data_IF_905407138193
#
_entry.id   IF_905407138193
#
_cell.length_a   1.000
_cell.length_b   1.000
_cell.length_c   1.000
_cell.angle_alpha   90.00
_cell.angle_beta   90.00
_cell.angle_gamma   90.00
#
_symmetry.space_group_name_H-M   'P 1'
#
loop_
_entity.id
_entity.type
_entity.pdbx_description
1 polymer ?
#
# COMPACT_ATOMS: atom_id res chain seq x y z
N UNK A 1 -1.58 16.93 -14.08
CA UNK A 1 -2.64 17.56 -14.40
C UNK A 1 -3.85 17.83 -13.23
N UNK A 2 -4.38 16.48 -11.93
CA UNK A 2 -5.60 16.66 -11.21
C UNK A 2 -5.01 17.74 -9.99
N UNK A 3 -3.74 17.59 -9.34
CA UNK A 3 -3.48 18.64 -9.13
C UNK A 3 -3.26 19.90 -8.91
N UNK A 4 -2.84 19.88 -10.42
CA UNK A 4 -2.64 21.45 -11.23
C UNK A 4 -4.21 22.02 -11.43
N UNK A 5 -5.02 21.15 -11.59
CA UNK A 5 -6.33 21.34 -11.35
C UNK A 5 -7.30 21.60 -10.20
N UNK A 6 -6.76 20.86 -9.15
CA UNK A 6 -7.25 21.28 -7.51
C UNK A 6 -6.39 22.88 -7.43
N UNK A 7 -5.46 22.84 -7.70
CA UNK A 7 -4.30 24.06 -7.36
C UNK A 7 -5.77 25.30 -8.11
N UNK A 8 -6.07 25.22 -9.04
CA UNK A 8 -6.54 26.27 -10.29
C UNK A 8 -7.82 26.49 -9.60
N UNK A 9 -8.59 25.45 -9.29
CA UNK A 9 -10.10 25.30 -8.89
C UNK A 9 -10.17 25.58 -7.48
N UNK A 10 -9.70 24.32 -6.95
CA UNK A 10 -10.33 24.80 -4.90
C UNK A 10 -8.84 24.74 -4.20
N UNK A 11 -8.23 25.66 -4.16
CA UNK A 11 -7.21 25.77 -2.79
C UNK A 11 -7.50 25.58 -1.80
N UNK A 12 -8.44 25.52 -1.12
CA UNK A 12 -9.29 25.16 -0.20
C UNK A 12 -9.26 23.93 0.04
N UNK A 13 -9.90 23.22 -0.47
CA UNK A 13 -10.15 21.72 -0.65
C UNK A 13 -8.35 21.16 -0.77
N UNK A 14 -7.68 21.58 -1.60
CA UNK A 14 -6.18 20.71 -1.23
C UNK A 14 -5.28 20.87 -0.03
N UNK A 15 -5.78 22.40 0.30
CA UNK A 15 -5.47 22.52 1.84
C UNK A 15 -5.98 21.57 2.99
N UNK A 16 -7.32 21.41 3.02
CA UNK A 16 -8.25 20.87 3.79
C UNK A 16 -8.06 19.71 3.82
N UNK A 17 -7.70 18.68 2.92
CA UNK A 17 -7.44 17.41 2.86
C UNK A 17 -6.38 17.06 2.40
N UNK A 18 -4.93 17.84 2.96
CA UNK A 18 -3.73 17.35 2.63
C UNK A 18 -3.24 16.58 1.70
N UNK A 19 -3.83 16.95 0.47
CA UNK A 19 -3.41 16.82 -0.82
C UNK A 19 -2.36 17.23 -1.53
N UNK A 20 -1.14 16.92 -1.08
CA UNK A 20 0.27 17.22 -1.46
C UNK A 20 0.98 16.09 -2.77
N UNK A 21 1.55 16.52 -3.44
CA UNK A 21 1.92 15.78 -3.97
C UNK A 21 3.52 15.44 -3.93
N UNK A 22 3.73 14.36 -4.07
CA UNK A 22 5.36 13.82 -3.60
C UNK A 22 5.82 13.96 -5.08
N UNK A 23 7.23 14.49 -5.12
CA UNK A 23 8.42 14.87 -6.22
C UNK A 23 8.40 13.27 -6.62
N UNK A 24 8.60 13.13 -8.01
CA UNK A 24 8.93 11.72 -8.43
C UNK A 24 10.49 11.42 -7.72
N UNK A 25 11.49 12.46 -7.65
CA UNK A 25 12.91 11.66 -7.35
C UNK A 25 12.75 11.04 -5.88
N UNK A 26 12.06 11.71 -4.81
CA UNK A 26 11.38 11.58 -3.41
C UNK A 26 10.72 9.80 -3.77
N UNK A 27 9.79 9.88 -4.57
CA UNK A 27 8.75 8.51 -4.41
C UNK A 27 10.39 7.71 -4.70
N UNK A 28 10.66 7.90 -5.95
CA UNK A 28 11.76 6.40 -6.43
C UNK A 28 12.84 6.49 -5.81
N UNK A 29 13.56 7.51 -4.52
CA UNK A 29 14.54 7.19 -3.40
C UNK A 29 13.61 6.11 -2.49
N UNK A 30 12.72 6.26 -2.03
CA UNK A 30 11.86 5.26 -1.33
C UNK A 30 11.64 4.31 -1.40
N UNK A 31 11.09 4.24 -2.57
CA UNK A 31 10.99 2.68 -3.54
C UNK A 31 12.05 2.04 -3.75
N UNK A 32 13.29 2.29 -4.96
CA UNK A 32 14.24 2.04 -4.13
C UNK A 32 15.13 1.42 -2.83
N UNK A 33 14.89 2.64 -1.96
CA UNK A 33 15.59 2.04 -0.68
C UNK A 33 14.73 0.80 -0.47
N UNK A 34 13.39 1.03 0.05
CA UNK A 34 12.82 -0.38 0.62
C UNK A 34 13.50 -1.53 -0.27
N UNK A 35 13.13 -1.63 -1.74
CA UNK A 35 14.04 -2.53 -2.59
C UNK A 35 15.29 -3.36 -2.20
N UNK A 36 15.69 -2.34 -1.91
CA UNK A 36 17.65 -2.85 -1.54
C UNK A 36 17.28 -3.14 -0.18
N UNK A 37 16.57 -2.70 0.91
CA UNK A 37 16.09 -3.04 1.91
C UNK A 37 15.74 -4.68 2.12
N UNK A 38 15.12 -5.17 1.00
CA UNK A 38 14.42 -6.17 1.17
C UNK A 38 15.38 -7.76 0.89
N UNK A 39 16.28 -6.98 0.14
CA UNK A 39 17.67 -7.31 -0.46
C UNK A 39 18.52 -7.82 0.71
N UNK A 40 18.62 -6.78 1.49
CA UNK A 40 19.92 -7.03 2.54
C UNK A 40 19.51 -7.46 3.72
N UNK A 41 18.20 -7.22 3.73
CA UNK A 41 17.43 -7.63 4.96
C UNK A 41 16.79 -8.95 5.29
N UNK A 42 15.90 -9.70 4.43
CA UNK A 42 15.41 -10.56 4.57
C UNK A 42 16.35 -11.30 3.73
N UNK A 43 17.18 -11.36 2.86
CA UNK A 43 18.34 -12.22 1.51
C UNK A 43 16.76 -12.64 0.72
N UNK A 44 16.54 -11.73 0.11
CA UNK A 44 15.50 -11.96 -1.27
C UNK A 44 16.03 -11.20 -2.47
N UNK A 45 16.77 -11.71 -3.16
CA UNK A 45 17.35 -11.18 -4.36
C UNK A 45 16.64 -10.31 -5.18
N UNK A 46 15.57 -10.84 -5.75
CA UNK A 46 14.75 -9.80 -6.44
C UNK A 46 13.99 -8.83 -5.78
N UNK A 47 14.04 -8.67 -4.35
CA UNK A 47 13.49 -7.60 -3.55
C UNK A 47 12.33 -7.15 -3.49
N UNK A 48 11.49 -5.97 -3.77
CA UNK A 48 9.81 -5.82 -3.97
C UNK A 48 9.71 -6.99 -5.11
N UNK A 49 10.48 -7.28 -6.58
CA UNK A 49 9.70 -8.38 -6.86
C UNK A 49 9.83 -9.72 -6.84
N UNK A 50 10.42 -10.45 -5.50
CA UNK A 50 10.87 -11.33 -5.06
C UNK A 50 8.97 -12.02 -4.70
N UNK A 51 9.27 -13.51 -5.11
CA UNK A 51 7.72 -13.88 -4.90
C UNK A 51 7.84 -15.00 -4.28
N UNK A 52 8.64 -15.51 -2.96
CA UNK A 52 8.88 -16.31 -2.26
C UNK A 52 7.75 -15.79 -0.90
N UNK A 53 7.79 -17.04 -0.61
CA UNK A 53 6.28 -17.62 0.36
C UNK A 53 6.48 -16.94 1.74
N UNK A 54 6.05 -17.13 2.68
CA UNK A 54 6.38 -16.79 4.32
C UNK A 54 7.46 -17.84 4.58
N UNK A 55 6.75 -19.29 4.43
CA UNK A 55 7.90 -20.45 4.57
C UNK A 55 9.28 -20.52 4.09
N UNK A 56 9.41 -20.03 2.47
CA UNK A 56 10.99 -19.71 2.04
C UNK A 56 11.68 -18.32 2.62
N UNK A 57 10.89 -17.28 2.91
CA UNK A 57 11.99 -16.54 3.84
C UNK A 57 12.15 -16.87 5.26
N UNK A 58 11.24 -16.97 5.83
CA UNK A 58 11.45 -18.15 7.28
C UNK A 58 12.95 -18.72 7.15
N UNK A 59 12.67 -20.04 6.45
CA UNK A 59 14.05 -20.67 5.82
C UNK A 59 15.25 -20.19 6.19
N UNK A 60 15.43 -19.06 5.26
CA UNK A 60 16.46 -18.18 4.57
C UNK A 60 16.77 -16.94 5.79
N UNK A 61 15.80 -17.12 6.60
CA UNK A 61 15.84 -15.99 7.64
C UNK A 61 15.46 -16.74 9.31
N UNK A 62 16.44 -17.44 9.75
CA UNK A 62 16.12 -18.29 10.82
C UNK A 62 15.94 -17.18 12.13
N UNK A 63 14.84 -17.37 12.87
CA UNK A 63 15.04 -16.57 13.99
C UNK A 63 13.80 -15.51 13.71
N UNK A 64 13.26 -14.72 12.30
CA UNK A 64 12.02 -14.28 11.98
C UNK A 64 10.64 -15.35 12.20
N UNK A 65 9.74 -14.26 12.67
CA UNK A 65 8.57 -14.43 13.64
C UNK A 65 7.67 -14.36 12.13
N UNK A 66 6.65 -15.30 11.73
CA UNK A 66 5.79 -15.49 10.87
C UNK A 66 4.37 -14.53 11.91
N UNK A 67 3.94 -13.45 11.21
CA UNK A 67 2.47 -12.71 11.98
C UNK A 67 1.53 -14.27 12.43
N UNK A 68 0.76 -13.92 13.54
CA UNK A 68 -0.07 -15.14 13.91
C UNK A 68 -1.41 -15.47 12.57
N UNK A 69 -1.51 -14.38 11.90
CA UNK A 69 -2.42 -14.38 10.60
C UNK A 69 -2.58 -14.55 9.53
N UNK A 70 -0.70 -14.90 9.61
CA UNK A 70 -0.25 -14.87 7.78
C UNK A 70 -0.47 -16.36 7.88
N UNK A 71 -0.44 -17.56 6.58
CA UNK A 71 -0.48 -18.68 6.25
C UNK A 71 1.06 -18.66 5.74
N UNK A 72 1.63 -19.83 6.08
CA UNK A 72 3.24 -19.91 5.84
C UNK A 72 3.00 -19.94 3.89
N UNK A 73 1.79 -20.31 3.17
CA UNK A 73 2.19 -20.26 1.95
C UNK A 73 1.54 -18.92 1.51
N UNK A 74 1.28 -17.85 2.16
CA UNK A 74 1.03 -16.62 1.27
C UNK A 74 2.53 -15.85 1.06
N UNK A 75 2.41 -15.03 0.19
CA UNK A 75 3.89 -14.33 -0.11
C UNK A 75 4.03 -13.03 0.86
N UNK A 76 5.52 -13.57 1.00
CA UNK A 76 6.13 -12.65 2.03
C UNK A 76 5.88 -11.30 1.42
N UNK A 77 6.24 -10.92 0.36
CA UNK A 77 6.01 -9.48 -0.18
C UNK A 77 4.75 -9.02 -0.47
N UNK A 78 3.83 -8.27 0.45
CA UNK A 78 2.94 -7.49 0.07
C UNK A 78 2.73 -6.15 0.48
N UNK A 79 2.63 -5.24 -0.02
CA UNK A 79 2.64 -3.90 -0.40
C UNK A 79 1.12 -2.78 -0.38
N UNK A 80 1.19 -2.34 1.16
CA UNK A 80 -0.03 -1.88 0.78
C UNK A 80 0.59 0.19 1.00
N UNK A 81 -0.48 1.04 -0.34
CA UNK A 81 0.02 2.49 0.27
C UNK A 81 -1.48 2.82 0.52
N UNK A 82 -1.29 2.78 1.91
CA UNK A 82 -2.75 3.10 2.53
C UNK A 82 -3.53 4.73 2.36
N UNK A 83 -2.69 5.48 1.81
CA UNK A 83 -3.52 6.42 1.15
C UNK A 83 -2.81 6.89 -0.46
N UNK A 84 -3.43 6.01 -1.27
CA UNK A 84 -2.60 6.26 -2.32
C UNK A 84 -2.62 6.86 -3.56
N UNK A 85 -3.84 8.22 -3.12
CA UNK A 85 -3.70 9.25 -3.88
C UNK A 85 -3.81 8.91 -5.14
N UNK A 86 -3.64 9.45 -6.46
CA UNK A 86 -3.17 9.14 -7.91
C UNK A 86 -2.33 7.72 -8.23
N UNK A 87 -1.70 7.15 -7.48
CA UNK A 87 -0.84 6.30 -7.11
C UNK A 87 0.29 6.19 -7.74
N UNK A 88 0.83 7.08 -7.01
CA UNK A 88 2.46 7.56 -7.30
C UNK A 88 3.44 6.51 -7.35
N UNK A 89 3.38 6.39 -5.94
CA UNK A 89 4.01 5.40 -5.32
C UNK A 89 3.94 4.12 -6.37
N UNK A 90 2.40 3.58 -5.74
CA UNK A 90 1.89 2.28 -6.23
C UNK A 90 2.93 2.47 -8.04
N UNK A 91 2.47 2.93 -9.05
CA UNK A 91 3.10 2.92 -10.51
C UNK A 91 5.20 2.93 -10.47
N UNK A 92 5.98 3.68 -9.19
CA UNK A 92 6.97 3.61 -8.95
C UNK A 92 7.15 1.70 -8.44
N UNK A 93 6.92 1.41 -8.08
CA UNK A 93 6.82 0.03 -7.17
C UNK A 93 6.88 -1.05 -8.80
N UNK A 94 5.67 -0.67 -9.41
CA UNK A 94 5.65 -1.38 -10.51
C UNK A 94 7.09 -1.33 -11.65
N UNK A 95 7.39 -0.34 -11.61
CA UNK A 95 8.20 -0.03 -12.70
C UNK A 95 9.63 -0.72 -11.85
N UNK A 96 10.12 -0.84 -10.68
CA UNK A 96 11.18 -1.08 -10.26
C UNK A 96 10.97 -2.53 -10.31
N UNK A 97 9.63 -3.18 -10.14
CA UNK A 97 9.19 -4.84 -10.23
C UNK A 97 9.78 -5.11 -11.70
N UNK A 98 9.32 -4.29 -12.88
CA UNK A 98 9.30 -4.41 -13.87
C UNK A 98 10.72 -4.99 -14.49
N UNK A 99 11.79 -3.95 -14.68
CA UNK A 99 13.38 -3.13 -14.36
C UNK A 99 13.64 -4.74 -13.79
N UNK A 100 13.32 -4.90 -12.53
CA UNK A 100 14.29 -6.21 -11.98
C UNK A 100 13.92 -7.77 -12.86
N UNK A 101 12.64 -7.96 -13.11
CA UNK A 101 12.73 -9.05 -13.40
C UNK A 101 13.21 -9.10 -15.03
N UNK A 102 12.32 -8.38 -15.78
CA UNK A 102 13.34 -8.02 -17.37
C UNK A 102 14.82 -8.47 -17.28
N UNK A 103 14.97 -7.20 -16.63
CA UNK A 103 17.22 -7.22 -16.39
C UNK A 103 17.35 -8.77 -15.99
N UNK A 104 16.59 -9.68 -15.14
CA UNK A 104 17.08 -11.10 -14.64
C UNK A 104 16.77 -11.88 -15.83
N UNK A 105 15.60 -11.88 -16.57
CA UNK A 105 14.95 -12.67 -17.31
C UNK A 105 16.09 -12.39 -19.33
N UNK A 106 16.85 -11.46 -19.61
CA UNK A 106 17.43 -10.75 -20.42
C UNK A 106 18.76 -11.66 -20.20
N UNK A 107 19.23 -11.28 -18.60
CA UNK A 107 20.61 -12.35 -18.05
C UNK A 107 20.32 -13.64 -18.19
N UNK A 108 19.55 -13.99 -17.81
CA UNK A 108 19.13 -15.82 -18.23
C UNK A 108 19.28 -16.06 -19.83
N UNK A 109 18.99 -14.90 -20.79
CA UNK A 109 18.62 -15.70 -22.00
C UNK A 109 17.42 -15.62 -22.63
N UNK A 110 16.58 -15.47 -21.87
CA UNK A 110 15.32 -14.98 -22.90
C UNK A 110 15.42 -13.86 -23.87
N UNK A 111 14.24 -14.45 -25.04
CA UNK A 111 14.29 -13.18 -26.00
C UNK A 111 12.97 -12.44 -25.53
N UNK A 112 12.80 -11.30 -25.86
CA UNK A 112 11.49 -10.36 -26.28
C UNK A 112 10.15 -11.40 -25.99
N UNK A 113 9.64 -11.86 -26.90
CA UNK A 113 8.33 -12.52 -26.80
C UNK A 113 8.28 -13.26 -25.43
N UNK A 114 9.56 -14.40 -25.26
CA UNK A 114 9.16 -15.02 -24.04
C UNK A 114 9.23 -14.08 -22.60
N UNK A 115 10.20 -12.80 -22.77
CA UNK A 115 10.00 -11.87 -21.77
C UNK A 115 8.62 -11.23 -21.51
N UNK A 116 8.39 -11.44 -22.68
CA UNK A 116 6.59 -10.59 -22.59
C UNK A 116 5.55 -11.39 -22.04
N UNK A 117 5.57 -12.51 -22.41
CA UNK A 117 4.93 -13.25 -21.52
C UNK A 117 5.04 -13.98 -20.12
N UNK A 118 6.39 -14.11 -19.99
CA UNK A 118 6.92 -14.10 -18.40
C UNK A 118 6.47 -13.01 -17.64
N UNK A 119 6.36 -12.10 -18.13
CA UNK A 119 5.61 -10.33 -17.70
C UNK A 119 4.63 -10.57 -17.48
N UNK A 120 3.40 -11.10 -18.67
CA UNK A 120 1.95 -11.35 -18.57
C UNK A 120 1.67 -12.04 -17.03
N UNK A 121 2.41 -13.64 -17.44
CA UNK A 121 2.22 -14.52 -16.27
C UNK A 121 2.39 -13.94 -14.94
N UNK A 122 3.95 -12.78 -14.84
CA UNK A 122 4.23 -12.55 -13.36
C UNK A 122 3.02 -11.00 -12.72
N UNK A 123 2.34 -10.67 -14.06
CA UNK A 123 0.98 -9.88 -13.25
C UNK A 123 0.56 -9.69 -12.87
N UNK A 124 0.09 -11.39 -13.24
CA UNK A 124 -1.40 -11.70 -13.07
C UNK A 124 -1.21 -12.65 -11.63
N UNK A 125 -0.02 -13.63 -11.49
CA UNK A 125 0.77 -14.14 -10.90
C UNK A 125 0.70 -13.64 -9.09
N UNK A 126 1.38 -12.91 -9.68
CA UNK A 126 1.93 -12.14 -8.66
C UNK A 126 2.19 -10.64 -8.20
N UNK A 127 2.44 -10.02 -9.34
CA UNK A 127 1.93 -8.52 -9.43
C UNK A 127 0.84 -8.23 -8.51
N UNK A 128 0.33 -8.07 -9.38
CA UNK A 128 -1.24 -7.67 -9.20
C UNK A 128 -1.96 -8.31 -7.69
N UNK A 129 -1.53 -9.57 -7.25
CA UNK A 129 -2.27 -9.80 -6.28
C UNK A 129 -1.52 -9.46 -4.60
N UNK A 130 -0.54 -8.61 -5.33
CA UNK A 130 0.50 -8.33 -3.54
C UNK A 130 0.76 -6.97 -3.81
N UNK A 131 -0.51 -5.97 -4.72
CA UNK A 131 -0.46 -4.29 -4.33
C UNK A 131 -1.26 -3.76 -4.37
N UNK A 132 -1.73 -3.32 -3.13
CA UNK A 132 -2.77 -2.50 -2.48
C UNK A 132 -2.69 -1.09 -2.23
N UNK A 133 -4.01 -1.01 -2.65
CA UNK A 133 -4.14 1.09 -2.20
C UNK A 133 -5.49 1.35 -1.77
N UNK A 134 -5.40 2.14 -0.68
CA UNK A 134 -6.33 2.48 -0.27
C UNK A 134 -6.95 4.17 -0.53
N UNK A 135 -7.99 4.22 -0.51
CA UNK A 135 -8.21 5.81 -1.05
C UNK A 135 -9.49 6.56 -0.82
N UNK A 136 -9.67 7.31 -0.04
CA UNK A 136 -10.56 8.14 0.39
C UNK A 136 -11.70 9.08 -0.48
N UNK A 137 -10.88 9.47 -1.83
CA UNK A 137 -11.92 10.05 -2.35
C UNK A 137 -12.26 9.60 -4.04
N UNK A 138 -12.99 9.87 -4.49
CA UNK A 138 -13.53 9.01 -5.98
C UNK A 138 -12.55 9.29 -6.86
N UNK A 139 -11.95 10.87 -6.93
CA UNK A 139 -11.49 11.11 -8.08
C UNK A 139 -10.27 10.72 -7.90
N UNK A 140 -8.98 10.73 -7.29
CA UNK A 140 -8.29 10.06 -7.08
C UNK A 140 -8.13 8.49 -7.15
N UNK A 141 -8.95 8.10 -6.57
CA UNK A 141 -9.04 6.66 -6.67
C UNK A 141 -9.25 6.30 -8.49
N UNK A 142 -10.15 6.87 -8.78
CA UNK A 142 -10.44 6.33 -10.65
C UNK A 142 -8.89 6.65 -11.64
N UNK A 143 -8.35 8.11 -10.96
CA UNK A 143 -7.11 8.16 -11.58
C UNK A 143 -6.02 7.11 -11.44
N UNK A 144 -6.32 6.90 -10.16
CA UNK A 144 -4.70 5.76 -9.98
C UNK A 144 -5.49 4.59 -10.23
N UNK A 145 -6.49 3.93 -10.57
CA UNK A 145 -6.68 2.77 -11.40
C UNK A 145 -6.46 3.32 -13.25
N UNK A 146 -6.82 4.33 -13.80
CA UNK A 146 -6.03 4.62 -15.19
C UNK A 146 -5.13 4.73 -14.96
N UNK A 147 -3.92 5.12 -14.08
CA UNK A 147 -2.50 5.77 -14.27
C UNK A 147 -1.94 4.29 -13.57
N UNK A 148 -2.39 3.50 -13.21
CA UNK A 148 -1.80 2.06 -13.32
C UNK A 148 -1.96 1.12 -14.35
N UNK A 149 -3.39 1.04 -14.73
CA UNK A 149 -3.85 0.29 -16.22
C UNK A 149 -2.68 0.84 -17.45
N UNK A 150 -2.74 2.06 -17.38
CA UNK A 150 -1.57 2.62 -18.28
C UNK A 150 -0.10 2.15 -18.29
N UNK A 151 0.64 1.93 -17.04
CA UNK A 151 1.90 1.64 -15.90
C UNK A 151 1.91 0.37 -17.02
N UNK A 152 0.91 -0.53 -16.68
CA UNK A 152 0.66 -1.95 -16.99
C UNK A 152 0.54 -2.34 -18.47
N UNK A 153 0.01 -1.27 -19.52
CA UNK A 153 0.04 -1.38 -20.63
C UNK A 153 1.50 -1.04 -21.22
N UNK A 154 2.08 0.01 -20.91
CA UNK A 154 3.41 0.63 -20.94
C UNK A 154 4.66 -0.05 -20.84
N UNK A 155 4.57 -1.34 -20.04
CA UNK A 155 5.14 -2.56 -19.84
C UNK A 155 5.00 -3.95 -20.20
N UNK A 156 4.51 -3.46 -21.54
CA UNK A 156 4.19 -4.50 -22.32
C UNK A 156 2.59 -5.69 -21.53
N UNK A 157 2.19 -5.41 -20.69
CA UNK A 157 0.77 -6.34 -20.31
C UNK A 157 -0.35 -5.90 -21.23
N UNK A 158 -0.93 -7.03 -21.51
CA UNK A 158 -2.19 -6.81 -21.95
C UNK A 158 -3.05 -7.29 -21.21
N UNK A 159 -4.11 -5.99 -21.19
CA UNK A 159 -5.18 -5.87 -20.01
C UNK A 159 -6.50 -6.83 -20.28
N UNK A 160 -6.13 -6.88 -21.85
CA UNK A 160 -7.48 -8.27 -22.12
C UNK A 160 -7.47 -9.47 -21.60
N UNK A 161 -6.22 -9.96 -21.08
CA UNK A 161 -5.30 -10.80 -20.40
C UNK A 161 -5.38 -10.55 -18.87
N UNK A 162 -6.27 -10.03 -18.37
CA UNK A 162 -6.34 -9.75 -16.92
C UNK A 162 -7.22 -10.22 -16.49
N UNK A 163 -6.88 -11.16 -15.14
CA UNK A 163 -7.67 -12.39 -14.45
C UNK A 163 -8.06 -11.45 -13.56
N UNK A 164 -7.77 -10.67 -12.66
CA UNK A 164 -7.71 -10.08 -11.50
C UNK A 164 -8.18 -8.42 -11.50
N UNK A 165 -9.24 -7.62 -11.33
CA UNK A 165 -9.08 -6.73 -11.09
C UNK A 165 -7.95 -5.73 -9.94
N UNK A 166 -7.63 -4.42 -10.28
CA UNK A 166 -6.60 -3.87 -9.44
C UNK A 166 -7.08 -3.97 -7.88
N UNK A 167 -5.98 -3.89 -6.83
CA UNK A 167 -6.81 -4.24 -5.33
C UNK A 167 -6.41 -2.78 -5.10
N UNK A 168 -6.90 -1.52 -5.86
CA UNK A 168 -7.52 -0.19 -5.35
C UNK A 168 -8.63 -0.60 -4.25
N UNK A 169 -8.78 0.34 -3.70
CA UNK A 169 -10.54 0.20 -2.51
C UNK A 169 -10.98 1.72 -2.55
N UNK A 170 -11.67 1.92 -2.53
CA UNK A 170 -12.67 3.26 -2.13
C UNK A 170 -12.73 3.03 -1.09
N UNK A 171 -11.91 3.82 0.26
CA UNK A 171 -12.24 3.29 1.72
C UNK A 171 -11.40 3.96 2.81
N UNK A 172 -11.98 4.39 3.82
CA UNK A 172 -11.47 5.35 4.91
C UNK A 172 -10.43 4.47 5.43
N UNK A 173 -8.73 4.78 5.26
CA UNK A 173 -7.72 3.28 6.18
C UNK A 173 -8.53 3.80 7.44
N UNK A 174 -8.50 4.88 8.28
CA UNK A 174 -8.34 5.13 9.65
C UNK A 174 -9.85 4.40 10.09
N UNK A 175 -10.73 3.82 9.21
CA UNK A 175 -12.05 3.57 10.18
C UNK A 175 -11.37 1.99 10.30
N UNK A 176 -12.33 1.44 11.67
CA UNK A 176 -11.85 -0.06 11.46
C UNK A 176 -12.86 -0.52 10.56
N UNK A 177 -12.43 -1.93 10.27
CA UNK A 177 -13.07 -3.18 9.22
C UNK A 177 -14.74 -3.51 9.83
N UNK A 178 -15.36 -3.40 9.39
CA UNK A 178 -16.85 -3.52 9.66
C UNK A 178 -17.06 -4.90 9.40
N UNK A 179 -17.82 -5.45 10.27
CA UNK A 179 -18.35 -6.85 9.71
C UNK A 179 -19.43 -6.70 9.08
N UNK A 180 -19.93 -7.51 7.74
CA UNK A 180 -21.14 -7.12 6.61
C UNK A 180 -22.16 -6.95 7.04
N UNK A 181 -22.93 -7.15 8.05
CA UNK A 181 -24.09 -7.60 8.74
C UNK A 181 -25.14 -5.98 8.62
N UNK A 182 -24.45 -5.31 8.44
CA UNK A 182 -25.03 -3.82 8.45
C UNK A 182 -25.22 -2.96 6.64
N UNK A 183 -24.44 -3.45 5.93
CA UNK A 183 -24.57 -2.78 4.84
C UNK A 183 -25.71 -3.33 3.64
N UNK A 184 -26.85 -3.13 3.74
CA UNK A 184 -28.24 -3.44 3.28
C UNK A 184 -28.40 -2.53 1.82
N UNK A 185 -28.01 -1.46 1.77
CA UNK A 185 -28.22 -0.44 1.10
C UNK A 185 -27.53 0.44 -0.08
N UNK A 186 -26.34 0.11 -0.37
CA UNK A 186 -25.54 0.56 -1.09
C UNK A 186 -24.43 -0.46 -2.59
N UNK A 187 -25.24 -0.79 -3.40
CA UNK A 187 -24.67 -2.29 -3.55
C UNK A 187 -22.84 -2.36 -3.89
N UNK A 188 -22.48 -0.64 -4.86
CA UNK A 188 -21.44 -0.66 -5.39
C UNK A 188 -20.21 -0.27 -4.02
N UNK A 189 -20.66 0.76 -3.61
CA UNK A 189 -19.97 1.48 -2.56
C UNK A 189 -19.61 0.13 -1.01
N UNK A 190 -20.74 -0.60 -0.91
CA UNK A 190 -20.53 -1.91 0.04
C UNK A 190 -19.50 -2.84 -0.46
N UNK A 191 -19.37 -3.42 -2.41
CA UNK A 191 -18.19 -4.42 -2.27
C UNK A 191 -16.82 -3.70 -2.52
N UNK A 192 -16.67 -2.18 -2.81
CA UNK A 192 -15.58 -1.77 -2.58
C UNK A 192 -15.26 -1.68 -0.83
N UNK A 193 -16.09 -1.51 0.07
CA UNK A 193 -16.25 -1.41 1.57
C UNK A 193 -15.14 -3.13 2.21
N UNK A 194 -16.35 -3.94 1.50
CA UNK A 194 -16.33 -5.69 1.71
C UNK A 194 -14.89 -6.02 1.24
N UNK A 195 -14.51 -5.77 0.52
CA UNK A 195 -13.07 -6.04 -0.47
C UNK A 195 -11.89 -5.23 0.84
N UNK A 196 -12.32 -4.21 0.80
CA UNK A 196 -10.82 -3.31 1.51
C UNK A 196 -10.74 -4.04 3.04
N UNK A 197 -12.24 -4.08 3.40
CA UNK A 197 -11.88 -4.92 4.72
C UNK A 197 -10.99 -6.24 4.93
N UNK A 198 -11.58 -6.75 3.51
CA UNK A 198 -10.73 -8.59 3.42
C UNK A 198 -9.42 -7.84 3.60
N UNK A 199 -8.66 -6.97 3.37
CA UNK A 199 -7.47 -6.74 3.25
C UNK A 199 -7.28 -6.51 4.25
N UNK A 200 -7.75 -5.54 5.29
CA UNK A 200 -7.58 -5.03 6.04
C UNK A 200 -7.52 -6.02 7.31
N UNK A 201 -8.23 -7.07 7.25
CA UNK A 201 -8.33 -7.80 8.26
C UNK A 201 -7.65 -9.39 8.00
N UNK A 202 -7.05 -9.76 6.84
CA UNK A 202 -6.97 -11.23 6.25
C UNK A 202 -5.63 -10.68 5.80
N UNK A 203 -4.68 -10.14 5.18
CA UNK A 203 -3.92 -9.95 4.49
C UNK A 203 -3.10 -9.66 5.43
N UNK A 204 -1.89 -10.06 5.51
CA UNK A 204 -0.81 -10.26 5.83
C UNK A 204 0.31 -9.04 5.13
N UNK A 205 0.31 -7.65 5.28
CA UNK A 205 0.75 -6.66 4.61
C UNK A 205 2.61 -7.07 5.62
N UNK A 206 3.32 -6.60 4.34
CA UNK A 206 4.88 -6.50 5.13
C UNK A 206 5.04 -5.28 4.72
N UNK A 207 4.86 -4.49 3.87
CA UNK A 207 5.29 -3.21 3.25
C UNK A 207 4.10 -2.11 3.18
N UNK A 208 5.04 -1.28 3.69
CA UNK A 208 3.74 -0.08 4.04
C UNK A 208 4.39 1.13 3.01
N UNK A 209 4.35 2.02 2.24
CA UNK A 209 4.57 3.13 1.49
C UNK A 209 3.65 3.76 0.85
N UNK A 210 3.59 4.67 1.43
CA UNK A 210 2.77 6.23 0.87
C UNK A 210 3.59 7.54 1.55
N UNK A 211 2.55 8.45 1.00
CA UNK A 211 2.63 9.88 1.84
C UNK A 211 1.27 10.55 1.99
N UNK A 212 1.05 9.93 3.62
CA UNK A 212 -0.29 10.02 3.86
C UNK A 212 -0.76 11.58 4.00
N UNK A 213 -1.87 12.04 4.20
CA UNK A 213 -2.13 13.57 4.58
C UNK A 213 -1.53 13.89 5.99
N UNK A 214 -1.30 15.42 5.66
CA UNK A 214 -1.23 15.98 7.02
C UNK A 214 -2.51 16.63 7.21
N UNK A 215 -2.91 16.72 8.24
CA UNK A 215 -4.03 17.70 8.98
C UNK A 215 -3.91 18.02 10.21
N UNK A 216 -3.58 19.28 10.33
CA UNK A 216 -3.46 20.10 11.48
C UNK A 216 -4.62 19.62 12.77
N UNK A 217 -5.68 19.52 12.07
CA UNK A 217 -7.00 19.40 12.94
C UNK A 217 -7.62 18.11 12.24
N UNK A 218 -7.90 16.67 12.55
CA UNK A 218 -7.93 15.55 12.09
C UNK A 218 -9.90 15.70 12.58
N UNK A 219 -10.18 15.06 11.05
CA UNK A 219 -11.46 14.71 11.64
C UNK A 219 -11.75 13.37 11.22
N UNK A 220 -10.82 12.35 11.40
CA UNK A 220 -10.62 11.31 12.04
C UNK A 220 -11.06 10.76 13.55
N UNK A 221 -12.35 10.98 13.80
CA UNK A 221 -12.31 10.56 15.71
C UNK A 221 -12.94 9.62 15.67
N UNK A 222 -12.83 8.46 15.21
CA UNK A 222 -13.89 7.26 15.54
C UNK A 222 -13.16 6.40 16.30
N UNK A 223 -13.68 5.68 17.58
CA UNK A 223 -13.44 5.05 18.46
C UNK A 223 -12.57 4.31 18.59
N UNK A 224 -12.03 3.26 16.85
CA UNK A 224 -11.25 2.37 16.61
C UNK A 224 -9.89 3.16 16.75
N UNK A 225 -9.60 3.89 15.56
CA UNK A 225 -8.45 4.95 15.87
C UNK A 225 -7.81 5.56 16.71
N UNK A 226 -8.60 6.18 17.79
CA UNK A 226 -8.43 6.61 18.56
C UNK A 226 -7.94 5.71 19.35
N UNK A 227 -8.44 4.96 19.95
CA UNK A 227 -8.05 3.36 21.01
C UNK A 227 -6.70 3.25 20.31
N UNK A 228 -6.43 2.94 18.80
CA UNK A 228 -4.91 2.86 18.69
C UNK A 228 -3.86 3.38 19.04
N UNK A 229 -4.29 5.33 19.03
CA UNK A 229 -3.40 5.98 19.37
C UNK A 229 -3.27 6.29 21.09
N UNK A 230 -4.07 5.41 21.75
CA UNK A 230 -3.36 5.32 23.00
C UNK A 230 -2.48 4.67 23.65
N UNK A 231 -1.63 4.16 22.69
CA UNK A 231 -0.49 3.28 22.71
C UNK A 231 0.54 4.77 22.33
N UNK A 232 0.28 5.59 21.70
CA UNK A 232 1.49 6.52 21.47
C UNK A 232 1.79 7.40 22.62
N UNK A 233 0.30 7.77 23.49
CA UNK A 233 0.43 8.54 24.66
C UNK A 233 0.91 7.99 25.76
N UNK A 234 1.77 6.69 25.75
CA UNK A 234 2.14 5.90 26.86
C UNK A 234 3.73 5.74 26.36
N UNK A 235 4.45 5.41 27.53
CA UNK A 235 5.64 5.42 27.52
C UNK A 235 6.12 3.73 26.68
N UNK A 236 7.21 3.54 25.64
CA UNK A 236 7.32 2.15 25.03
C UNK A 236 7.19 1.31 25.82
N UNK A 237 6.34 0.24 25.78
CA UNK A 237 6.15 -0.80 26.20
C UNK A 237 5.43 -0.79 27.93
N UNK A 238 5.22 0.53 28.18
CA UNK A 238 4.67 0.67 29.97
C UNK A 238 3.15 1.21 29.86
N UNK A 239 2.71 1.36 30.89
CA UNK A 239 1.42 1.77 31.10
C UNK A 239 0.86 3.10 31.71
N UNK A 240 2.46 3.86 32.17
CA UNK A 240 3.21 5.03 32.18
C UNK A 240 2.61 5.75 31.27
N UNK A 241 1.22 7.39 31.43
CA UNK A 241 1.57 8.34 30.36
C UNK A 241 2.90 9.23 29.83
N UNK A 242 2.84 9.60 28.94
CA UNK A 242 3.74 10.23 28.36
C UNK A 242 3.87 11.48 29.25
N UNK A 243 5.00 12.49 29.51
CA UNK A 243 5.05 13.28 30.30
C UNK A 243 4.77 14.43 28.86
N UNK A 244 4.25 14.45 27.85
CA UNK A 244 4.32 15.83 26.77
C UNK A 244 2.82 16.22 27.27
N UNK A 245 3.28 17.89 27.47
CA UNK A 245 2.42 19.04 27.36
C UNK A 245 1.30 18.94 26.15
N UNK A 246 2.01 18.38 25.21
CA UNK A 246 1.52 19.16 23.88
C UNK A 246 1.06 17.91 23.13
N UNK A 247 0.22 16.97 23.83
CA UNK A 247 -0.86 15.60 23.20
C UNK A 247 -1.48 16.01 22.01
N UNK A 248 -1.91 16.80 21.98
CA UNK A 248 -2.48 17.73 20.81
C UNK A 248 -1.98 17.24 19.30
N UNK A 249 -0.91 17.15 19.02
CA UNK A 249 -0.08 16.96 17.95
C UNK A 249 0.07 15.23 17.64
N UNK A 250 -0.01 14.42 18.75
CA UNK A 250 -0.36 13.45 18.43
C UNK A 250 -1.44 12.37 17.68
N UNK A 251 -2.50 13.97 17.55
CA UNK A 251 -4.05 13.50 17.00
C UNK A 251 -3.85 13.60 15.66
N UNK A 252 -3.20 14.39 14.62
CA UNK A 252 -2.45 14.35 13.24
C UNK A 252 -2.60 13.27 12.95
N UNK A 253 -3.63 13.02 11.84
CA UNK A 253 -3.88 12.01 10.57
C UNK A 253 -2.62 11.40 10.47
N UNK A 254 -1.82 12.25 10.13
CA UNK A 254 -0.44 11.62 9.59
C UNK A 254 -0.17 10.44 10.49
N UNK A 255 0.15 10.70 12.02
CA UNK A 255 0.73 10.26 12.99
C UNK A 255 -0.07 8.68 13.18
N UNK A 256 -1.69 8.98 13.35
CA UNK A 256 -2.72 8.25 12.86
C UNK A 256 -2.56 7.23 11.92
N UNK A 257 -1.79 7.71 10.62
CA UNK A 257 -1.82 6.47 9.63
C UNK A 257 -0.35 5.72 9.92
N UNK A 258 0.37 6.33 10.54
CA UNK A 258 1.82 5.77 11.13
C UNK A 258 1.50 4.65 12.01
N UNK A 259 0.61 5.11 12.47
CA UNK A 259 -0.40 3.81 14.32
C UNK A 259 -1.17 3.03 13.43
N UNK A 260 -2.11 3.12 11.88
CA UNK A 260 -2.89 2.54 11.57
C UNK A 260 -2.09 1.24 11.04
N UNK A 261 -0.61 1.94 9.97
CA UNK A 261 0.80 1.29 9.17
C UNK A 261 1.44 0.02 10.44
N UNK A 262 1.33 0.35 11.46
CA UNK A 262 1.49 -0.25 12.39
C UNK A 262 1.21 -1.67 12.45
N UNK A 263 -0.37 -1.03 12.87
CA UNK A 263 -1.50 -2.29 12.92
C UNK A 263 -1.61 -3.15 11.79
N UNK A 264 -1.51 -2.60 10.83
CA UNK A 264 -1.41 -3.58 9.45
C UNK A 264 -0.18 -4.95 9.32
N UNK A 265 0.86 -4.41 10.03
CA UNK A 265 2.13 -5.01 9.95
C UNK A 265 2.51 -5.66 10.90
N UNK A 266 1.60 -5.59 12.65
CA UNK A 266 1.91 -7.06 13.48
C UNK A 266 0.94 -7.37 13.76
#
# INVERSE_FOLDING_TARGET
FYEDFLEEYDKQEKVEKGVFYTPKPVVSFIVRSVHEMIIDEYNLEDGLADTSTWIDTVKKNPGMKKPPHASLDDPFIQILDPAVGTGTFLVEVIDVIHRTMTSKWVKTGKNEEKIRNLWNDYVNDHLIPRIFGFELMMAPYSICHMKIGLKLKETGFDLNNAENRLNIFLTNTLEKPQDLETALFKPFLAIESDEANQVKLNTPITIILGNPPYSGESSNKGKWIMNLMEAYKKEPGGTEKLKEKNSKFINDDYVKFIRCSQYFIN
#
